data_IF_730137373359
#
_entry.id   IF_730137373359
#
_cell.length_a   1.000
_cell.length_b   1.000
_cell.length_c   1.000
_cell.angle_alpha   90.00
_cell.angle_beta   90.00
_cell.angle_gamma   90.00
#
_symmetry.space_group_name_H-M   'P 1'
#
loop_
_entity.id
_entity.type
_entity.pdbx_description
1 polymer ?
#
# COMPACT_ATOMS: atom_id res chain seq x y z
N UNK A 1 17.91 -25.77 -27.33
CA UNK A 1 16.75 -25.36 -26.69
C UNK A 1 16.84 -23.85 -26.52
N UNK A 2 15.61 -23.11 -26.93
CA UNK A 2 15.25 -21.44 -26.96
C UNK A 2 15.59 -20.99 -25.80
N UNK A 3 16.84 -20.17 -25.45
CA UNK A 3 16.61 -19.50 -23.97
C UNK A 3 15.12 -18.84 -24.35
N UNK A 4 14.33 -19.01 -23.19
CA UNK A 4 12.91 -17.97 -23.12
C UNK A 4 14.22 -16.92 -22.56
N UNK A 5 13.72 -15.76 -23.62
CA UNK A 5 14.00 -14.12 -23.21
C UNK A 5 12.91 -13.82 -22.06
N UNK A 6 13.46 -13.78 -20.89
CA UNK A 6 12.69 -13.16 -19.92
C UNK A 6 12.21 -12.18 -19.85
N UNK A 7 11.08 -11.36 -20.54
CA UNK A 7 10.71 -10.27 -20.97
C UNK A 7 10.91 -9.46 -19.44
N UNK A 8 11.60 -7.86 -19.53
CA UNK A 8 12.25 -7.32 -18.97
C UNK A 8 10.61 -6.51 -18.29
N UNK A 9 10.16 -6.22 -17.23
CA UNK A 9 9.15 -5.58 -16.63
C UNK A 9 9.27 -3.95 -17.26
N UNK A 10 8.61 -3.96 -17.85
CA UNK A 10 8.41 -2.56 -18.82
C UNK A 10 8.97 -1.62 -17.62
N UNK A 11 9.82 -0.64 -18.36
CA UNK A 11 10.86 0.38 -17.82
C UNK A 11 9.49 1.46 -16.52
N UNK A 12 9.84 2.03 -15.68
CA UNK A 12 9.50 2.44 -15.37
C UNK A 12 9.31 4.33 -15.43
N UNK A 13 7.88 5.12 -15.32
CA UNK A 13 7.61 6.24 -15.75
C UNK A 13 8.35 7.16 -14.95
N UNK A 14 9.05 8.80 -15.54
CA UNK A 14 9.64 9.40 -14.99
C UNK A 14 9.60 9.72 -14.01
N UNK A 15 10.59 9.91 -12.71
CA UNK A 15 10.60 10.00 -11.56
C UNK A 15 9.03 11.04 -10.80
N UNK A 16 8.87 12.70 -11.52
CA UNK A 16 7.61 13.10 -11.39
C UNK A 16 6.78 12.81 -11.94
N UNK A 17 6.52 11.67 -12.72
CA UNK A 17 5.30 10.86 -13.09
C UNK A 17 4.54 9.74 -12.12
N UNK A 18 5.78 9.21 -11.65
CA UNK A 18 5.68 8.58 -10.58
C UNK A 18 5.77 9.07 -9.20
N UNK A 19 6.06 10.42 -8.96
CA UNK A 19 5.54 11.34 -7.92
C UNK A 19 4.11 12.13 -7.97
N UNK A 20 3.67 12.22 -9.36
CA UNK A 20 2.29 12.42 -9.14
C UNK A 20 1.38 11.75 -9.05
N UNK A 21 1.41 10.85 -9.86
CA UNK A 21 0.25 9.24 -9.40
C UNK A 21 0.22 8.75 -7.93
N UNK A 22 1.69 8.46 -7.38
CA UNK A 22 1.57 7.61 -6.14
C UNK A 22 0.76 9.21 -5.15
N UNK A 23 0.67 10.67 -4.94
CA UNK A 23 0.27 10.74 -4.20
C UNK A 23 -1.59 11.34 -4.09
N UNK A 24 -2.10 10.62 -5.20
CA UNK A 24 -3.61 10.27 -5.61
C UNK A 24 -4.09 9.85 -4.90
N UNK A 25 -3.53 8.56 -4.05
CA UNK A 25 -4.17 8.01 -2.72
C UNK A 25 -4.17 9.13 -1.89
N UNK A 26 -3.92 9.94 -1.92
CA UNK A 26 -4.25 10.65 -0.84
C UNK A 26 -4.92 12.05 -0.51
N UNK A 27 -5.92 12.33 0.60
CA UNK A 27 -6.42 13.44 0.45
C UNK A 27 -5.59 14.60 -0.26
N UNK A 28 -5.75 15.87 -0.94
CA UNK A 28 -5.36 16.53 -1.64
C UNK A 28 -4.06 17.96 -0.71
N UNK A 29 -4.57 18.17 0.41
CA UNK A 29 -4.19 18.85 1.75
C UNK A 29 -2.82 17.91 1.81
N UNK A 30 -2.52 16.71 1.91
CA UNK A 30 -1.59 15.89 2.62
C UNK A 30 -0.38 15.49 1.25
N UNK A 31 -0.56 15.45 0.31
CA UNK A 31 0.27 15.62 -1.08
C UNK A 31 1.22 15.94 -1.24
N UNK A 32 1.66 17.17 -0.63
CA UNK A 32 2.63 18.01 -0.89
C UNK A 32 4.06 17.56 0.01
N UNK A 33 3.82 17.09 1.29
CA UNK A 33 4.34 16.53 2.36
C UNK A 33 4.60 15.14 2.44
N UNK A 34 4.50 14.64 1.75
CA UNK A 34 4.07 13.28 1.64
C UNK A 34 5.58 12.35 1.03
N UNK A 35 6.13 11.92 1.72
CA UNK A 35 7.73 11.26 1.11
C UNK A 35 6.90 10.28 -0.23
N UNK A 36 7.92 9.97 -1.07
CA UNK A 36 7.22 8.68 -2.26
C UNK A 36 8.73 8.09 -2.99
N UNK A 37 8.25 6.75 -2.35
CA UNK A 37 9.42 5.81 -2.86
C UNK A 37 8.27 5.35 -4.60
N UNK A 38 9.31 5.23 -5.14
CA UNK A 38 9.18 4.94 -6.83
C UNK A 38 9.93 3.61 -7.25
N UNK A 39 9.96 3.48 -8.73
CA UNK A 39 10.89 2.57 -9.47
C UNK A 39 12.06 3.63 -9.70
N UNK A 40 13.12 2.70 -9.70
CA UNK A 40 14.66 3.05 -10.94
C UNK A 40 14.44 2.28 -12.12
N UNK A 41 15.36 2.40 -12.76
CA UNK A 41 15.53 1.55 -13.95
C UNK A 41 16.00 0.15 -13.92
N UNK A 42 16.40 -0.15 -12.76
CA UNK A 42 16.18 -1.48 -12.26
C UNK A 42 14.96 -2.78 -12.09
N UNK A 43 13.67 -1.63 -11.78
CA UNK A 43 13.02 -1.86 -11.01
C UNK A 43 13.13 -1.99 -9.72
N UNK A 44 13.92 -1.33 -8.67
CA UNK A 44 14.26 -1.55 -7.66
C UNK A 44 13.50 0.00 -6.97
N UNK A 45 12.96 -0.36 -5.87
CA UNK A 45 12.47 0.57 -5.52
C UNK A 45 13.10 1.73 -4.37
N UNK A 46 13.67 2.84 -4.59
CA UNK A 46 13.94 4.13 -4.23
C UNK A 46 13.00 5.24 -3.51
N UNK A 47 13.74 6.24 -3.44
CA UNK A 47 12.65 7.60 -2.76
C UNK A 47 13.09 8.30 -3.56
N UNK A 48 12.38 8.74 -4.42
CA UNK A 48 12.19 9.98 -5.04
C UNK A 48 11.97 11.44 -4.33
N UNK A 49 11.23 11.40 -3.83
CA UNK A 49 10.62 12.52 -2.75
C UNK A 49 10.54 12.14 -1.08
N UNK A 50 11.76 13.39 -0.81
CA UNK A 50 11.49 13.24 0.66
C UNK A 50 10.23 13.70 1.45
N UNK A 51 9.96 13.13 2.37
CA UNK A 51 8.93 13.74 3.36
C UNK A 51 8.66 14.64 4.18
N UNK A 52 7.64 15.19 4.76
CA UNK A 52 7.67 16.37 5.97
C UNK A 52 7.08 16.19 6.95
N UNK A 53 5.49 15.36 6.24
CA UNK A 53 4.30 15.11 7.17
C UNK A 53 3.67 13.36 7.85
N UNK A 54 4.90 12.67 7.96
CA UNK A 54 4.83 11.62 7.65
C UNK A 54 4.41 10.50 7.48
N UNK A 55 3.98 10.63 6.29
CA UNK A 55 3.18 9.65 5.31
C UNK A 55 4.47 9.57 4.34
N UNK A 56 4.22 8.25 4.17
CA UNK A 56 4.83 7.66 2.71
C UNK A 56 4.12 7.39 1.93
N UNK A 57 4.19 7.40 0.53
CA UNK A 57 3.51 6.85 -0.64
C UNK A 57 4.52 5.99 -1.34
N UNK A 58 3.74 5.16 -2.27
CA UNK A 58 4.33 3.63 -2.71
C UNK A 58 3.94 4.27 -4.72
N UNK A 59 4.67 4.47 -5.10
CA UNK A 59 4.64 4.56 -6.65
C UNK A 59 3.63 3.07 -7.82
N UNK A 60 3.08 3.43 -8.22
CA UNK A 60 2.92 2.51 -9.52
C UNK A 60 3.41 1.29 -9.70
N UNK A 61 3.25 0.02 -9.58
CA UNK A 61 4.46 -0.99 -9.71
C UNK A 61 4.24 -1.19 -11.13
N UNK A 62 5.38 -1.33 -12.29
CA UNK A 62 5.18 -1.51 -13.33
C UNK A 62 4.96 -2.64 -14.35
N UNK A 63 5.38 -3.77 -13.34
CA UNK A 63 5.04 -5.59 -12.80
C UNK A 63 3.65 -5.56 -12.60
N UNK A 64 2.83 -4.47 -11.90
CA UNK A 64 1.38 -5.01 -11.77
C UNK A 64 0.52 -4.62 -12.52
N UNK A 65 -0.40 -5.61 -13.20
CA UNK A 65 -1.41 -5.88 -14.08
C UNK A 65 -2.51 -4.83 -14.17
N UNK A 66 -2.29 -3.86 -13.21
CA UNK A 66 -3.22 -2.66 -12.77
C UNK A 66 -2.02 -1.92 -12.13
N UNK A 67 -3.27 -0.50 -12.31
CA UNK A 67 -3.07 0.83 -11.67
C UNK A 67 -2.68 0.53 -9.93
N UNK A 68 -2.36 0.72 -8.90
CA UNK A 68 -1.98 0.71 -7.74
C UNK A 68 -1.39 1.34 -7.04
N UNK A 69 -1.46 2.65 -6.24
CA UNK A 69 -0.89 3.62 -5.92
C UNK A 69 -1.16 3.34 -3.94
N UNK A 70 -0.45 3.58 -3.07
CA UNK A 70 -1.06 3.42 -1.53
C UNK A 70 0.21 4.25 -0.80
N UNK A 71 -0.48 4.44 0.39
CA UNK A 71 -0.14 6.03 0.83
C UNK A 71 -0.12 5.29 2.60
N UNK A 72 0.58 5.93 3.48
CA UNK A 72 0.20 5.18 4.85
C UNK A 72 1.29 6.06 5.72
N UNK A 73 0.86 6.05 7.29
CA UNK A 73 1.21 6.77 7.78
C UNK A 73 2.79 5.90 8.43
N UNK A 74 3.94 6.63 8.25
CA UNK A 74 5.45 5.59 8.28
C UNK A 74 5.61 4.85 9.77
N UNK A 75 4.97 5.06 10.53
CA UNK A 75 4.79 3.80 11.75
C UNK A 75 4.50 2.74 11.19
N UNK A 76 3.91 2.21 10.33
CA UNK A 76 3.45 1.02 9.46
C UNK A 76 4.79 0.73 8.28
N UNK A 77 5.53 1.51 8.08
CA UNK A 77 6.69 1.13 7.08
C UNK A 77 7.61 -0.07 7.67
N UNK A 78 7.66 -0.91 8.38
CA UNK A 78 8.48 -1.43 9.24
C UNK A 78 7.38 -2.74 8.65
N UNK A 79 6.05 -2.73 9.16
CA UNK A 79 5.62 -3.76 8.42
C UNK A 79 5.11 -4.13 6.98
N UNK A 80 5.01 -2.75 6.40
CA UNK A 80 4.91 -2.41 4.81
C UNK A 80 5.63 -3.51 3.99
N UNK A 81 7.19 -2.55 4.49
CA UNK A 81 8.47 -2.67 3.95
C UNK A 81 8.67 -4.57 4.24
N UNK A 82 8.52 -5.17 5.02
CA UNK A 82 8.89 -6.64 5.43
C UNK A 82 7.82 -7.70 4.52
N UNK A 83 6.48 -6.54 4.10
CA UNK A 83 5.88 -7.20 3.22
C UNK A 83 6.28 -7.28 1.60
N UNK A 84 7.17 -6.11 1.40
CA UNK A 84 7.86 -6.09 -0.10
C UNK A 84 8.74 -6.63 0.19
N UNK A 85 9.72 -6.66 0.95
CA UNK A 85 11.13 -8.07 0.98
C UNK A 85 10.53 -9.49 0.50
N UNK A 86 9.49 -9.79 1.47
CA UNK A 86 9.36 -11.03 1.35
C UNK A 86 8.57 -11.66 -0.34
N UNK A 87 7.82 -10.69 -0.77
CA UNK A 87 7.12 -10.11 -2.11
C UNK A 87 8.61 -10.79 -3.21
N UNK A 88 9.55 -9.56 -3.16
CA UNK A 88 10.75 -9.60 -3.87
C UNK A 88 11.25 -10.95 -3.23
N UNK A 89 11.50 -11.65 -2.78
CA UNK A 89 12.17 -12.89 -2.05
C UNK A 89 10.97 -14.40 -2.68
N UNK A 90 10.07 -13.64 -3.64
CA UNK A 90 9.17 -14.48 -3.94
C UNK A 90 8.22 -15.45 -3.11
N UNK A 91 8.26 -15.09 -1.71
CA UNK A 91 7.06 -15.95 -0.93
C UNK A 91 6.40 -15.78 -0.97
N UNK A 92 5.47 -16.70 -1.20
CA UNK A 92 3.57 -16.73 -1.48
C UNK A 92 3.33 -16.17 -0.61
N UNK A 93 2.26 -15.46 -1.27
CA UNK A 93 0.97 -14.44 -0.66
C UNK A 93 0.32 -15.05 1.19
N UNK A 94 -0.05 -16.06 1.00
CA UNK A 94 -0.67 -16.35 2.26
C UNK A 94 0.20 -16.80 3.35
N UNK A 95 1.74 -17.22 2.53
CA UNK A 95 2.98 -17.27 3.85
C UNK A 95 3.62 -15.89 4.24
N UNK A 96 3.63 -15.21 3.19
CA UNK A 96 3.76 -13.60 3.35
C UNK A 96 2.71 -13.25 4.80
N UNK A 97 1.40 -13.24 4.87
CA UNK A 97 0.89 -12.94 6.04
C UNK A 97 1.41 -13.66 7.44
N UNK A 98 1.12 -14.72 6.93
CA UNK A 98 1.87 -15.64 8.11
C UNK A 98 3.27 -15.38 9.18
N UNK A 99 4.17 -15.15 8.12
CA UNK A 99 5.28 -14.73 8.88
C UNK A 99 5.35 -13.29 9.15
N UNK A 100 4.74 -12.30 8.62
CA UNK A 100 4.69 -11.25 9.18
C UNK A 100 3.79 -11.20 10.45
N UNK A 101 2.53 -11.89 10.59
CA UNK A 101 2.13 -12.18 11.91
C UNK A 101 2.59 -12.88 13.27
N UNK A 102 3.38 -13.96 12.60
CA UNK A 102 4.23 -14.14 13.57
C UNK A 102 5.42 -13.62 14.15
N UNK A 103 6.40 -13.06 13.28
CA UNK A 103 7.21 -11.49 13.76
C UNK A 103 5.99 -10.59 14.32
N UNK A 104 5.50 -9.83 14.00
CA UNK A 104 4.59 -9.21 14.79
C UNK A 104 4.00 -9.83 16.22
N UNK A 105 3.92 -10.45 16.28
CA UNK A 105 3.44 -11.24 17.55
C UNK A 105 4.58 -11.99 18.37
N UNK A 106 5.70 -12.14 17.78
CA UNK A 106 6.96 -12.02 18.64
C UNK A 106 8.15 -10.92 18.88
N UNK A 107 6.79 -9.49 18.18
CA UNK A 107 7.57 -8.32 18.51
C UNK A 107 9.10 -8.06 18.01
N UNK A 108 9.29 -8.98 16.72
CA UNK A 108 10.50 -8.72 16.20
C UNK A 108 10.25 -7.67 14.83
N UNK A 109 9.09 -7.73 14.43
CA UNK A 109 8.76 -7.01 13.70
C UNK A 109 7.14 -6.12 14.07
N UNK A 110 7.72 -4.50 14.23
CA UNK A 110 7.25 -3.85 15.10
C UNK A 110 5.91 -2.93 14.21
N UNK A 111 4.96 -3.01 14.96
CA UNK A 111 3.41 -2.34 14.57
C UNK A 111 3.28 -1.29 15.34
N UNK A 112 2.44 -0.14 14.59
CA UNK A 112 1.97 1.04 15.55
C UNK A 112 1.32 1.06 17.06
N UNK A 113 1.55 1.50 17.62
CA UNK A 113 1.28 1.94 19.25
C UNK A 113 -0.20 2.58 18.83
N UNK A 114 -0.31 3.47 17.65
CA UNK A 114 -1.94 3.93 17.75
C UNK A 114 -2.51 3.82 16.27
N UNK A 115 -3.37 3.72 16.38
CA UNK A 115 -4.16 3.47 15.00
C UNK A 115 -3.51 4.31 13.83
N UNK A 116 -3.30 3.51 12.52
CA UNK A 116 -2.45 4.20 11.89
C UNK A 116 -3.02 4.14 9.80
N UNK A 117 -3.30 5.04 9.72
CA UNK A 117 -3.91 5.30 8.23
C UNK A 117 -2.96 4.96 7.32
N UNK A 118 -4.00 4.35 6.21
CA UNK A 118 -3.25 3.91 4.98
C UNK A 118 -4.85 4.13 4.08
N UNK A 119 -4.27 4.96 2.59
CA UNK A 119 -5.17 4.90 2.05
C UNK A 119 -4.49 4.41 0.31
N UNK A 120 -5.56 3.71 -0.48
CA UNK A 120 -5.30 2.83 -1.62
C UNK A 120 -6.27 3.03 -2.73
N UNK A 121 -5.20 3.44 -3.79
CA UNK A 121 -6.04 3.90 -4.94
C UNK A 121 -5.71 2.86 -5.75
N UNK A 122 -7.17 2.10 -6.35
CA UNK A 122 -6.52 1.13 -7.52
C UNK A 122 -7.54 1.80 -8.70
N UNK A 123 -7.14 1.36 -9.90
CA UNK A 123 -7.83 1.35 -10.64
C UNK A 123 -7.43 0.15 -12.41
N UNK A 124 -8.32 0.21 -13.75
CA UNK A 124 -7.45 -0.60 -14.17
C UNK A 124 -5.66 0.07 -14.97
N UNK A 125 -5.26 -0.51 -15.11
CA UNK A 125 -3.71 -0.38 -15.97
C UNK A 125 -3.82 0.83 -16.78
N UNK A 126 -2.55 1.67 -17.04
CA UNK A 126 -2.69 2.87 -17.53
C UNK A 126 -3.56 3.52 -17.75
N UNK A 127 -4.10 3.84 -16.33
CA UNK A 127 -5.48 4.83 -16.34
C UNK A 127 -5.17 6.41 -15.88
N UNK A 128 -3.85 6.69 -15.53
CA UNK A 128 -3.40 7.42 -14.78
C UNK A 128 -3.05 8.28 -16.68
N UNK A 129 -3.49 9.67 -16.73
CA UNK A 129 -3.74 10.54 -17.58
C UNK A 129 -2.69 11.37 -16.95
N UNK A 130 -1.44 11.85 -17.37
CA UNK A 130 -0.65 12.66 -17.29
C UNK A 130 -0.56 13.86 -17.34
N UNK A 131 -1.60 14.62 -18.17
CA UNK A 131 -1.59 15.90 -19.16
C UNK A 131 -2.54 16.76 -17.83
N UNK A 132 -3.63 15.72 -17.62
CA UNK A 132 -4.77 16.27 -16.45
C UNK A 132 -4.73 15.75 -15.10
N UNK A 133 -3.35 15.11 -15.25
CA UNK A 133 -3.29 14.23 -13.76
C UNK A 133 -4.15 13.88 -13.31
N UNK A 134 -5.03 12.70 -13.78
CA UNK A 134 -6.37 12.14 -13.35
C UNK A 134 -5.92 11.05 -13.66
N UNK A 135 -7.09 9.66 -12.63
CA UNK A 135 -7.35 8.58 -13.12
C UNK A 135 -8.28 8.29 -13.31
N UNK A 136 -8.45 7.42 -14.34
CA UNK A 136 -9.79 7.09 -14.93
C UNK A 136 -10.30 5.82 -14.07
N UNK A 137 -11.68 6.10 -13.85
CA UNK A 137 -12.47 5.01 -12.85
C UNK A 137 -11.34 4.40 -11.48
N UNK A 138 -11.30 5.49 -10.45
CA UNK A 138 -10.31 5.20 -9.80
C UNK A 138 -11.22 4.44 -8.62
N UNK A 139 -10.59 3.17 -7.74
CA UNK A 139 -11.61 2.74 -6.81
C UNK A 139 -10.51 3.04 -5.59
N UNK A 140 -10.91 4.04 -4.64
CA UNK A 140 -10.15 4.26 -3.58
C UNK A 140 -10.22 3.53 -2.54
N UNK A 141 -9.91 2.80 -1.34
CA UNK A 141 -9.75 2.30 -0.22
C UNK A 141 -8.89 2.94 0.97
N UNK A 142 -10.03 3.15 2.07
CA UNK A 142 -9.44 3.58 3.12
C UNK A 142 -9.47 2.36 4.15
N UNK A 143 -8.18 2.51 5.19
CA UNK A 143 -7.78 1.47 6.34
C UNK A 143 -7.36 2.09 7.20
N UNK A 144 -7.78 1.64 8.05
CA UNK A 144 -7.38 1.90 9.35
C UNK A 144 -6.15 1.05 10.00
N UNK A 145 -5.26 0.70 10.38
CA UNK A 145 -4.53 -0.04 11.16
C UNK A 145 -4.93 0.37 13.01
N UNK A 146 -5.47 -0.81 12.92
CA UNK A 146 -5.41 -0.77 14.79
C UNK A 146 -5.18 -2.23 15.35
N UNK A 147 -3.77 -2.27 15.27
CA UNK A 147 -3.29 -3.76 16.33
C UNK A 147 -3.94 -4.10 16.96
N UNK A 148 -4.76 -5.26 17.13
CA UNK A 148 -5.31 -6.46 18.13
C UNK A 148 -6.30 -5.75 18.12
N UNK A 149 -7.46 -5.02 17.35
CA UNK A 149 -8.88 -4.53 17.40
C UNK A 149 -9.64 -5.70 17.57
N UNK A 150 -10.26 -5.64 18.07
CA UNK A 150 -11.85 -6.41 17.56
C UNK A 150 -12.80 -5.72 18.09
N UNK A 151 -13.96 -6.76 17.46
CA UNK A 151 -15.66 -6.38 17.39
C UNK A 151 -15.93 -5.73 19.08
N UNK A 152 -15.80 -6.17 19.74
CA UNK A 152 -15.79 -6.07 21.32
C UNK A 152 -15.37 -4.59 21.69
N UNK A 153 -14.36 -4.33 20.95
CA UNK A 153 -13.05 -3.23 21.13
C UNK A 153 -13.94 -2.22 20.03
N UNK A 154 -13.94 -2.00 19.40
CA UNK A 154 -14.53 -1.12 18.21
C UNK A 154 -15.36 -1.37 17.73
N UNK A 155 -16.78 -1.96 18.12
CA UNK A 155 -18.47 -2.51 17.89
C UNK A 155 -18.09 -2.55 16.30
N UNK A 156 -16.95 -2.68 15.48
CA UNK A 156 -17.49 -2.67 13.89
C UNK A 156 -17.72 -4.28 13.38
N UNK A 157 -18.53 -4.90 12.68
CA UNK A 157 -18.71 -5.80 11.91
C UNK A 157 -17.27 -6.71 11.60
N UNK A 158 -17.05 -7.62 11.27
CA UNK A 158 -16.16 -8.28 10.88
C UNK A 158 -16.50 -8.70 9.07
N UNK A 159 -17.85 -8.79 9.01
CA UNK A 159 -18.10 -8.79 7.52
C UNK A 159 -18.62 -7.74 6.65
N UNK A 160 -17.53 -7.44 5.90
CA UNK A 160 -18.02 -6.57 4.98
C UNK A 160 -19.04 -6.41 4.48
N UNK A 161 -19.90 -5.31 4.62
CA UNK A 161 -22.00 -4.78 4.90
C UNK A 161 -21.60 -4.13 3.60
N UNK A 162 -21.25 -4.00 2.45
CA UNK A 162 -20.64 -2.93 1.38
C UNK A 162 -21.81 -1.64 1.39
N UNK A 163 -21.64 -0.69 0.73
CA UNK A 163 -22.69 0.15 0.76
C UNK A 163 -21.96 1.61 2.13
N UNK A 164 -20.60 1.49 1.80
CA UNK A 164 -19.85 2.70 2.33
C UNK A 164 -19.49 2.23 3.79
N UNK A 165 -19.82 0.91 4.63
CA UNK A 165 -20.31 0.52 6.11
C UNK A 165 -18.68 -0.04 5.99
N UNK A 166 -17.72 0.41 7.07
CA UNK A 166 -16.88 -0.19 7.69
C UNK A 166 -17.10 -1.21 8.22
N UNK A 167 -15.98 -2.30 8.05
CA UNK A 167 -15.89 -3.25 8.95
C UNK A 167 -14.19 -3.88 9.24
N UNK A 168 -13.89 -4.36 10.13
CA UNK A 168 -12.76 -5.18 10.76
C UNK A 168 -12.40 -6.43 10.14
N UNK A 169 -10.90 -5.97 9.24
CA UNK A 169 -10.49 -7.37 9.18
C UNK A 169 -9.55 -8.11 10.24
N UNK A 170 -9.02 -8.94 9.96
CA UNK A 170 -8.31 -9.82 11.11
C UNK A 170 -8.57 -9.84 12.55
N UNK A 171 -9.26 -9.69 13.31
CA UNK A 171 -10.05 -8.97 14.45
C UNK A 171 -9.06 -10.04 15.23
N UNK A 172 -8.48 -9.41 16.50
CA UNK A 172 -7.32 -9.93 17.36
C UNK A 172 -6.20 -9.82 17.07
N UNK A 173 -5.67 -9.79 16.07
CA UNK A 173 -4.52 -9.94 15.26
C UNK A 173 -3.52 -9.09 15.16
N UNK A 174 -2.45 -8.74 15.25
CA UNK A 174 -1.25 -7.36 14.97
C UNK A 174 -1.58 -6.95 14.03
N UNK A 175 -2.13 -7.45 12.80
CA UNK A 175 -2.50 -6.76 11.51
C UNK A 175 -3.96 -5.99 11.59
N UNK A 176 -4.70 -6.19 12.44
CA UNK A 176 -6.42 -6.17 12.73
C UNK A 176 -6.72 -4.28 11.99
N UNK A 177 -7.49 -4.31 10.89
CA UNK A 177 -7.60 -2.95 10.46
C UNK A 177 -8.64 -3.01 10.28
N UNK A 178 -9.77 -1.69 10.04
CA UNK A 178 -10.97 -1.26 9.96
C UNK A 178 -10.35 -0.67 8.22
N UNK A 179 -11.54 -1.69 7.05
CA UNK A 179 -11.42 -1.59 5.89
C UNK A 179 -13.05 -0.10 5.67
N UNK A 180 -12.27 0.45 4.32
CA UNK A 180 -13.70 1.49 4.11
C UNK A 180 -13.76 1.32 2.88
N UNK A 181 -14.62 0.98 2.19
CA UNK A 181 -14.34 1.37 0.83
C UNK A 181 -15.88 2.36 0.52
N UNK A 182 -15.61 3.72 0.01
CA UNK A 182 -16.54 4.62 -0.39
C UNK A 182 -17.34 4.76 -1.45
#
# INVERSE_FOLDING_TARGET
MPSALVAQPPAPPAPAVQVAEAVLALPEKLRAGAAVLGYDASGALAQLRPGTNGLICLADDPADPRFHVACYHESLEPFMRRGRELRAAKVDRREIDRLREEEARAGTLPMPRVPAALYELTAPKDSFDVATRAVRSPAPMYVLYIPYATEATTGLSTAGAGGGLPWLMYPGRPQAHVMIIP
#
